data_IF_267995555548
#
_entry.id   IF_267995555548
#
_cell.length_a   1.000
_cell.length_b   1.000
_cell.length_c   1.000
_cell.angle_alpha   90.00
_cell.angle_beta   90.00
_cell.angle_gamma   90.00
#
_symmetry.space_group_name_H-M   'P 1'
#
loop_
_entity.id
_entity.type
_entity.pdbx_description
1 polymer ?
#
# COMPACT_ATOMS: atom_id res chain seq x y z
N UNK A 1 7.64 10.47 -14.95
CA UNK A 1 6.03 10.11 -14.17
C UNK A 1 5.97 8.78 -14.51
N UNK A 2 6.07 8.76 -16.01
CA UNK A 2 5.79 6.71 -16.20
C UNK A 2 5.88 5.81 -14.92
N UNK A 3 7.36 6.42 -14.73
CA UNK A 3 8.03 5.08 -13.96
C UNK A 3 7.13 5.39 -12.46
N UNK A 4 7.30 6.67 -11.95
CA UNK A 4 6.37 6.51 -10.92
C UNK A 4 4.97 6.04 -10.72
N UNK A 5 3.91 6.33 -11.52
CA UNK A 5 2.78 5.94 -12.05
C UNK A 5 2.86 4.26 -11.99
N UNK A 6 3.73 3.35 -12.74
CA UNK A 6 3.50 2.62 -12.78
C UNK A 6 4.57 1.80 -11.65
N UNK A 7 4.93 2.31 -10.69
CA UNK A 7 5.56 1.51 -9.23
C UNK A 7 4.58 1.58 -8.25
N UNK A 8 3.57 3.17 -8.50
CA UNK A 8 2.78 3.52 -7.39
C UNK A 8 1.30 2.40 -7.96
N UNK A 9 0.90 2.15 -9.14
CA UNK A 9 -0.65 1.42 -9.72
C UNK A 9 -0.28 0.18 -9.04
N UNK A 10 0.94 -0.75 -9.69
CA UNK A 10 1.22 -1.75 -9.51
C UNK A 10 1.51 -2.19 -7.85
N UNK A 11 2.11 -1.08 -7.16
CA UNK A 11 2.31 -1.63 -5.67
C UNK A 11 1.04 -1.37 -4.99
N UNK A 12 0.43 -0.82 -5.17
CA UNK A 12 -0.69 -0.43 -4.75
C UNK A 12 -2.06 -1.46 -5.14
N UNK A 13 -2.54 -1.53 -6.50
CA UNK A 13 -3.36 -3.19 -6.43
C UNK A 13 -2.48 -4.05 -6.21
N UNK A 14 -1.46 -4.70 -5.98
CA UNK A 14 -0.82 -6.00 -5.06
C UNK A 14 -1.43 -6.00 -3.92
N UNK A 15 -0.60 -4.99 -2.98
CA UNK A 15 -1.59 -4.38 -1.48
C UNK A 15 -2.54 -4.68 -1.46
N UNK A 16 -3.56 -4.28 -2.31
CA UNK A 16 -5.52 -4.08 -1.85
C UNK A 16 -5.90 -5.90 -2.10
N UNK A 17 -5.05 -6.14 -3.57
CA UNK A 17 -5.24 -7.86 -3.99
C UNK A 17 -5.27 -8.41 -2.92
N UNK A 18 -3.69 -8.64 -2.02
CA UNK A 18 -3.09 -9.62 -0.96
C UNK A 18 -3.79 -9.57 0.08
N UNK A 19 -3.58 -8.20 0.58
CA UNK A 19 -3.95 -7.78 1.84
C UNK A 19 -5.37 -7.97 2.40
N UNK A 20 -6.23 -7.45 1.10
CA UNK A 20 -7.87 -7.72 1.30
C UNK A 20 -8.37 -8.93 1.71
N UNK A 21 -7.60 -10.29 0.75
CA UNK A 21 -7.63 -11.72 1.33
C UNK A 21 -7.08 -12.06 2.24
N UNK A 22 -5.90 -11.98 2.47
CA UNK A 22 -5.02 -11.56 3.74
C UNK A 22 -6.29 -11.69 5.33
N UNK A 23 -6.35 -10.36 4.99
CA UNK A 23 -7.65 -9.87 6.48
C UNK A 23 -8.62 -10.52 6.31
N UNK A 24 -9.31 -10.99 5.01
CA UNK A 24 -10.67 -11.57 4.72
C UNK A 24 -9.99 -13.08 5.82
N UNK A 25 -9.16 -13.92 5.41
CA UNK A 25 -8.80 -15.04 5.83
C UNK A 25 -8.58 -15.59 6.81
N UNK A 26 -7.59 -14.16 7.56
CA UNK A 26 -7.02 -14.20 9.45
C UNK A 26 -7.95 -13.94 9.97
N UNK A 27 -9.13 -12.94 9.31
CA UNK A 27 -10.57 -12.72 10.70
C UNK A 27 -10.99 -13.94 10.29
N UNK A 28 -11.45 -14.52 9.23
CA UNK A 28 -12.48 -16.17 9.43
C UNK A 28 -12.06 -17.12 10.19
N UNK A 29 -10.77 -17.40 9.74
CA UNK A 29 -9.76 -18.89 10.24
C UNK A 29 -9.86 -18.18 12.12
N UNK A 30 -10.16 -18.06 13.03
CA UNK A 30 -9.84 -18.16 14.13
C UNK A 30 -8.99 -19.39 14.90
N UNK A 31 -7.99 -19.51 14.80
CA UNK A 31 -6.78 -20.46 15.11
C UNK A 31 -5.71 -19.72 15.41
N UNK A 32 -5.02 -20.13 16.89
CA UNK A 32 -3.67 -19.72 17.05
C UNK A 32 -3.01 -19.38 16.22
N UNK A 33 -2.54 -20.04 15.00
CA UNK A 33 -1.83 -19.23 13.83
C UNK A 33 -2.06 -18.00 13.13
N UNK A 34 -3.63 -18.10 12.96
CA UNK A 34 -4.10 -16.75 11.76
C UNK A 34 -4.03 -15.92 13.23
N UNK A 35 -3.90 -15.93 14.48
CA UNK A 35 -3.67 -14.89 15.31
C UNK A 35 -2.41 -14.26 15.37
N UNK A 36 -1.49 -15.42 15.41
CA UNK A 36 -0.27 -14.56 15.36
C UNK A 36 0.37 -14.02 14.17
N UNK A 37 -0.08 -15.04 12.80
CA UNK A 37 0.34 -14.22 11.77
C UNK A 37 -0.28 -12.85 11.81
N UNK A 38 -1.32 -12.44 12.15
CA UNK A 38 -2.03 -11.00 12.23
C UNK A 38 -1.12 -10.70 12.97
N UNK A 39 -0.46 -10.48 14.47
CA UNK A 39 0.33 -10.24 15.28
C UNK A 39 1.15 -9.89 14.84
N UNK A 40 2.01 -10.58 13.68
CA UNK A 40 3.20 -10.47 13.35
C UNK A 40 3.21 -9.42 12.03
N UNK A 41 2.54 -9.47 11.04
CA UNK A 41 2.40 -8.62 10.26
C UNK A 41 1.53 -7.34 10.60
N UNK A 42 0.91 -7.07 11.41
CA UNK A 42 0.63 -5.59 12.75
C UNK A 42 2.18 -5.14 12.84
N UNK A 43 2.46 -5.92 13.89
CA UNK A 43 3.68 -5.53 14.12
C UNK A 43 4.70 -4.72 13.40
N UNK A 44 4.71 -5.24 11.92
CA UNK A 44 5.73 -4.39 10.72
C UNK A 44 5.92 -3.83 10.52
N UNK A 45 4.78 -3.17 11.16
CA UNK A 45 4.59 -1.44 11.05
C UNK A 45 4.99 -0.66 12.15
N UNK A 46 5.36 -1.32 13.14
CA UNK A 46 6.00 -0.87 14.68
C UNK A 46 7.87 -0.86 14.17
N UNK A 47 8.21 -1.39 13.30
CA UNK A 47 9.43 -1.69 12.93
C UNK A 47 9.92 -0.61 11.87
N UNK A 48 11.24 0.11 12.60
CA UNK A 48 11.03 1.76 11.71
C UNK A 48 12.23 1.10 10.36
N UNK A 49 11.62 1.74 8.94
CA UNK A 49 12.27 1.29 7.97
C UNK A 49 13.87 1.56 7.77
N UNK A 50 14.19 2.76 8.49
CA UNK A 50 15.87 2.84 8.57
C UNK A 50 16.32 1.53 9.07
N UNK A 51 15.91 0.76 10.46
CA UNK A 51 16.89 -0.34 10.79
C UNK A 51 17.18 -1.68 9.79
N UNK A 52 16.22 -1.66 8.70
CA UNK A 52 16.11 -2.82 8.09
C UNK A 52 16.51 -2.51 6.53
N UNK A 53 16.92 -1.11 6.39
CA UNK A 53 17.39 -0.37 4.67
C UNK A 53 18.57 -0.82 4.10
N UNK A 54 19.42 -1.47 4.80
CA UNK A 54 20.85 -1.79 4.64
C UNK A 54 20.65 -3.40 3.97
N UNK A 55 20.23 -4.24 5.32
CA UNK A 55 19.85 -5.51 4.71
C UNK A 55 18.75 -5.72 3.82
N UNK A 56 17.93 -4.71 3.52
CA UNK A 56 16.74 -4.74 2.77
C UNK A 56 17.12 -4.74 1.59
N UNK A 57 18.09 -3.74 0.87
CA UNK A 57 18.82 -3.60 -0.30
C UNK A 57 19.60 -4.66 -0.80
N UNK A 58 20.52 -5.05 -0.03
CA UNK A 58 21.15 -6.22 -0.39
C UNK A 58 20.06 -7.43 -0.79
N UNK A 59 19.48 -7.57 0.23
CA UNK A 59 18.17 -8.59 -0.04
C UNK A 59 17.66 -8.62 -1.85
N UNK A 60 17.52 -7.18 -1.97
CA UNK A 60 16.89 -6.87 -3.14
C UNK A 60 17.32 -6.98 -4.48
N UNK A 61 18.49 -6.50 -4.09
CA UNK A 61 19.74 -6.88 -5.18
C UNK A 61 19.69 -8.24 -5.69
N UNK A 62 19.77 -9.14 -4.38
CA UNK A 62 20.26 -10.69 -4.41
C UNK A 62 18.76 -11.66 -5.21
N UNK A 63 17.87 -10.76 -4.91
CA UNK A 63 16.70 -11.06 -5.46
C UNK A 63 16.28 -11.08 -6.74
N UNK A 64 17.25 -9.47 -7.22
CA UNK A 64 16.80 -9.15 -8.82
C UNK A 64 15.58 -8.20 -8.36
N UNK A 65 14.90 -7.50 -7.23
CA UNK A 65 14.01 -6.86 -6.73
C UNK A 65 13.89 -5.44 -7.19
N UNK A 66 15.28 -5.03 -8.09
CA UNK A 66 15.92 -3.58 -8.20
C UNK A 66 15.49 -3.25 -9.76
N UNK A 67 14.30 -3.15 -10.19
CA UNK A 67 13.56 -2.54 -11.16
C UNK A 67 12.46 -2.09 -11.11
N UNK A 68 11.83 -1.16 -11.30
CA UNK A 68 10.88 -0.85 -11.59
C UNK A 68 8.70 -1.72 -11.63
N UNK A 69 8.99 -2.96 -11.60
CA UNK A 69 8.64 -3.87 -12.31
C UNK A 69 8.54 -4.81 -10.72
N UNK A 70 9.54 -5.10 -10.27
CA UNK A 70 9.52 -5.92 -8.95
C UNK A 70 9.66 -5.09 -7.45
N UNK A 71 9.93 -3.98 -7.77
CA UNK A 71 10.18 -3.00 -6.41
C UNK A 71 8.44 -3.37 -5.81
N UNK A 72 6.99 -3.25 -6.42
CA UNK A 72 6.63 -3.74 -5.87
C UNK A 72 6.05 -4.55 -5.02
N UNK A 73 7.04 -5.80 -5.37
CA UNK A 73 7.19 -6.80 -3.92
C UNK A 73 7.23 -6.03 -2.72
N UNK A 74 8.65 -5.42 -2.52
CA UNK A 74 9.17 -4.82 -1.37
C UNK A 74 7.78 -4.13 -0.65
N UNK A 75 6.99 -3.48 -1.63
CA UNK A 75 6.47 -2.28 -1.31
C UNK A 75 4.76 -3.12 -0.03
N UNK A 76 4.98 -3.87 -1.01
CA UNK A 76 3.97 -4.83 -0.35
C UNK A 76 4.17 -5.90 1.06
N UNK A 77 5.28 -6.24 1.12
CA UNK A 77 5.82 -6.31 2.41
C UNK A 77 5.60 -5.25 3.78
N UNK A 78 5.94 -3.97 2.80
CA UNK A 78 6.14 -2.76 4.12
C UNK A 78 4.37 -2.12 4.52
N UNK A 79 3.46 -2.19 2.73
CA UNK A 79 2.39 -1.95 3.25
C UNK A 79 1.70 -2.84 3.71
N UNK A 80 1.80 -4.10 3.72
CA UNK A 80 1.11 -5.10 4.41
C UNK A 80 0.72 -5.04 5.49
N UNK A 81 1.52 -4.25 6.37
CA UNK A 81 0.89 -4.05 7.99
C UNK A 81 -0.50 -3.25 8.27
N UNK A 82 -0.23 -2.11 7.50
CA UNK A 82 -1.61 -1.36 7.29
C UNK A 82 -2.41 -1.74 6.77
N UNK A 83 -2.34 -2.02 5.46
CA UNK A 83 -3.53 -3.08 4.44
C UNK A 83 -4.65 -3.78 5.73
N UNK A 84 -3.64 -4.73 5.68
CA UNK A 84 -4.07 -6.30 6.70
C UNK A 84 -4.58 -5.58 7.86
N UNK A 85 -3.84 -4.64 8.68
CA UNK A 85 -4.67 -3.88 9.98
C UNK A 85 -6.37 -3.37 8.92
N UNK A 86 -6.41 -2.47 8.56
CA UNK A 86 -7.68 -2.41 8.08
C UNK A 86 -8.51 -2.96 7.41
N UNK A 87 -8.29 -4.19 7.04
CA UNK A 87 -8.82 -5.20 6.36
C UNK A 87 -9.54 -5.88 7.37
N UNK A 88 -8.87 -6.33 8.46
CA UNK A 88 -9.02 -6.92 9.21
C UNK A 88 -10.10 -6.89 10.29
N UNK A 89 -10.04 -5.17 10.66
CA UNK A 89 -10.81 -4.38 11.12
C UNK A 89 -12.16 -4.04 10.94
N UNK A 90 -12.36 -4.15 9.57
CA UNK A 90 -13.81 -3.71 9.09
C UNK A 90 -14.29 -5.19 8.88
N UNK A 91 -13.70 -6.15 8.12
CA UNK A 91 -14.20 -7.79 8.21
C UNK A 91 -14.99 -8.34 9.70
N UNK A 92 -14.38 -7.53 11.01
CA UNK A 92 -15.18 -8.30 11.69
C UNK A 92 -16.22 -7.21 12.04
N UNK A 93 -17.08 -6.34 11.28
CA UNK A 93 -18.26 -5.70 11.41
C UNK A 93 -18.84 -6.65 10.90
N UNK A 94 -18.24 -7.59 9.36
CA UNK A 94 -19.29 -8.34 8.55
C UNK A 94 -19.40 -9.13 8.94
N UNK A 95 -21.06 -9.43 9.25
CA UNK A 95 -21.96 -10.86 9.49
C UNK A 95 -21.25 -12.00 8.49
N UNK A 96 -20.90 -13.21 9.48
CA UNK A 96 -20.75 -14.36 8.85
C UNK A 96 -21.78 -14.98 8.03
N UNK A 97 -23.15 -14.84 8.50
CA UNK A 97 -24.49 -15.37 7.72
C UNK A 97 -24.43 -15.25 6.18
N UNK A 98 -23.93 -13.65 5.97
CA UNK A 98 -23.46 -13.80 4.35
C UNK A 98 -22.77 -14.46 3.33
N UNK A 99 -21.48 -14.96 4.06
CA UNK A 99 -21.22 -15.71 3.46
C UNK A 99 -21.70 -17.33 3.27
N UNK A 100 -22.34 -17.50 4.42
CA UNK A 100 -22.77 -18.84 4.72
C UNK A 100 -23.67 -19.08 3.66
N UNK A 101 -24.65 -17.94 3.24
CA UNK A 101 -25.50 -17.71 2.49
C UNK A 101 -25.33 -18.37 1.00
N UNK A 102 -23.57 -17.42 0.55
CA UNK A 102 -23.29 -18.00 -0.52
C UNK A 102 -22.49 -18.97 -1.09
N UNK A 103 -22.49 -19.91 0.41
CA UNK A 103 -21.92 -21.24 0.06
C UNK A 103 -23.02 -22.15 0.08
N UNK A 104 -24.55 -21.67 0.90
CA UNK A 104 -25.39 -22.61 0.78
C UNK A 104 -25.53 -22.80 -1.18
N UNK A 105 -25.94 -21.15 -1.72
CA UNK A 105 -26.12 -21.04 -3.24
C UNK A 105 -24.99 -21.94 -4.05
N UNK A 106 -23.78 -22.70 -3.37
CA UNK A 106 -22.99 -23.32 -3.94
C UNK A 106 -21.93 -22.55 -4.49
N UNK A 107 -21.61 -21.39 -3.95
CA UNK A 107 -20.31 -20.51 -3.72
C UNK A 107 -18.80 -21.02 -3.44
N UNK A 108 -17.94 -21.61 -4.53
CA UNK A 108 -16.38 -21.80 -3.80
C UNK A 108 -16.03 -20.41 -2.97
N UNK A 109 -14.98 -20.88 -2.30
CA UNK A 109 -14.09 -19.80 -1.45
C UNK A 109 -13.99 -18.64 -2.21
N UNK A 110 -13.18 -18.86 -3.56
CA UNK A 110 -12.67 -17.99 -4.56
C UNK A 110 -14.08 -17.54 -4.58
N UNK A 111 -15.17 -17.84 -5.15
CA UNK A 111 -16.33 -17.50 -5.94
C UNK A 111 -16.82 -15.92 -4.30
N UNK A 112 -16.78 -16.85 -3.23
CA UNK A 112 -17.24 -15.89 -2.05
C UNK A 112 -16.29 -14.57 -1.85
N UNK A 113 -15.10 -14.90 -2.05
CA UNK A 113 -14.07 -13.73 -2.35
C UNK A 113 -14.52 -12.87 -2.86
N UNK A 114 -14.48 -12.89 -4.06
CA UNK A 114 -14.72 -12.13 -5.70
C UNK A 114 -16.06 -11.37 -5.20
N UNK A 115 -16.93 -12.31 -5.65
CA UNK A 115 -18.35 -11.91 -5.44
C UNK A 115 -19.06 -11.33 -4.55
N UNK A 116 -18.53 -11.67 -3.27
CA UNK A 116 -19.40 -11.31 -2.19
C UNK A 116 -18.38 -10.21 -1.19
N UNK A 117 -17.06 -11.09 -0.61
CA UNK A 117 -16.44 -10.00 0.27
C UNK A 117 -15.91 -9.04 -0.40
N UNK A 118 -15.10 -8.99 -1.59
CA UNK A 118 -14.66 -7.95 -2.09
C UNK A 118 -15.30 -6.71 -2.67
N UNK A 119 -16.99 -7.05 -2.76
CA UNK A 119 -17.63 -5.61 -2.97
C UNK A 119 -18.11 -5.06 -1.42
N UNK A 120 -18.17 -5.89 -0.13
CA UNK A 120 -18.35 -5.27 0.86
C UNK A 120 -17.31 -4.31 1.57
N UNK A 121 -15.95 -5.05 1.04
CA UNK A 121 -14.59 -4.04 1.31
C UNK A 121 -14.76 -2.74 0.70
N UNK A 122 -15.50 -2.33 -0.38
CA UNK A 122 -15.03 -1.24 -1.04
C UNK A 122 -14.70 -0.03 -0.48
N UNK A 123 -15.70 0.28 0.59
CA UNK A 123 -14.94 1.45 1.19
C UNK A 123 -14.34 1.61 1.89
N UNK A 124 -13.35 0.17 2.49
CA UNK A 124 -12.57 0.56 3.20
C UNK A 124 -11.18 0.25 2.17
N UNK A 125 -11.32 -0.54 0.70
CA UNK A 125 -10.37 -0.79 -0.28
C UNK A 125 -10.13 0.38 -0.59
N UNK A 126 -10.91 1.78 -0.84
CA UNK A 126 -11.02 2.99 -1.41
C UNK A 126 -9.82 3.76 -0.68
N UNK A 127 -10.24 3.42 0.94
CA UNK A 127 -9.35 4.41 1.95
C UNK A 127 -8.24 3.83 2.13
N UNK A 128 -7.73 2.69 1.70
CA UNK A 128 -6.31 1.48 1.85
C UNK A 128 -5.58 1.91 0.49
N UNK A 129 -6.50 2.37 -0.41
CA UNK A 129 -5.92 2.65 -2.02
C UNK A 129 -5.30 3.99 -1.61
N UNK A 130 -6.40 4.92 -1.10
CA UNK A 130 -5.67 6.33 -0.57
C UNK A 130 -4.51 6.45 -0.21
N UNK A 131 -4.55 5.82 1.31
CA UNK A 131 -3.20 5.97 2.01
C UNK A 131 -1.77 5.26 1.12
N UNK A 132 -2.26 3.95 0.95
CA UNK A 132 -0.83 3.45 -0.07
C UNK A 132 -0.04 4.23 -0.98
N UNK A 133 -1.59 4.63 -1.89
CA UNK A 133 -0.84 5.40 -2.74
C UNK A 133 -0.06 7.21 -2.63
N UNK A 134 -0.67 7.75 -1.64
CA UNK A 134 -0.41 8.87 -0.93
C UNK A 134 1.15 8.32 -0.19
N UNK A 135 1.48 6.88 0.46
CA UNK A 135 3.01 6.56 0.79
C UNK A 135 3.77 6.18 -0.07
N UNK A 136 3.27 5.37 -1.42
CA UNK A 136 4.13 5.25 -2.32
C UNK A 136 4.67 5.93 -2.80
N UNK A 137 3.99 7.49 -3.24
CA UNK A 137 4.26 8.03 -4.40
C UNK A 137 5.12 9.23 -4.13
N UNK A 138 4.86 9.02 -2.65
CA UNK A 138 5.75 10.58 -2.36
C UNK A 138 7.12 9.86 -1.74
N UNK A 139 7.20 8.56 -1.42
CA UNK A 139 8.40 8.07 -0.99
C UNK A 139 9.93 8.21 -2.15
N UNK A 140 10.92 8.70 -1.42
CA UNK A 140 12.17 8.74 -1.76
C UNK A 140 13.29 7.34 -1.36
N UNK A 141 13.53 7.14 -0.27
CA UNK A 141 13.96 6.59 0.45
C UNK A 141 14.31 4.96 -0.02
N UNK A 142 13.04 4.41 -0.28
CA UNK A 142 13.44 2.86 -0.70
C UNK A 142 13.79 2.87 -2.22
N UNK A 143 13.38 3.56 -3.15
CA UNK A 143 13.54 3.49 -4.58
C UNK A 143 14.74 4.27 -4.59
N UNK A 144 15.63 4.82 -4.07
CA UNK A 144 17.11 5.01 -4.16
C UNK A 144 17.64 4.42 -3.46
N UNK A 145 17.29 3.34 -2.76
CA UNK A 145 18.23 2.17 -2.40
C UNK A 145 17.95 1.20 -2.95
N UNK A 146 17.19 0.71 -3.43
CA UNK A 146 16.76 -0.54 -4.27
C UNK A 146 16.73 -0.77 -5.74
N UNK A 147 17.11 0.87 -6.79
CA UNK A 147 16.31 1.20 -8.24
C UNK A 147 18.14 1.19 -8.37
N UNK A 148 18.41 0.87 -9.48
CA UNK A 148 19.43 1.73 -10.26
C UNK A 148 19.40 2.88 -10.67
N UNK A 149 19.98 4.35 -9.65
CA UNK A 149 19.47 5.30 -9.81
C UNK A 149 20.18 5.80 -11.62
N UNK A 150 21.04 5.21 -12.28
CA UNK A 150 21.14 6.05 -13.38
C UNK A 150 20.13 5.49 -14.37
N UNK A 151 19.28 4.41 -14.06
CA UNK A 151 18.36 4.18 -15.40
C UNK A 151 17.14 4.25 -14.85
N UNK A 152 16.70 4.14 -13.43
CA UNK A 152 15.44 4.59 -12.91
C UNK A 152 15.43 5.80 -11.96
N UNK A 153 14.79 6.64 -12.10
CA UNK A 153 14.74 7.46 -11.59
C UNK A 153 12.83 8.34 -11.07
N UNK A 154 12.52 7.99 -9.80
CA UNK A 154 11.09 8.20 -9.66
C UNK A 154 10.79 10.07 -9.59
N UNK A 155 10.04 10.75 -9.25
CA UNK A 155 10.00 12.02 -8.99
C UNK A 155 10.70 12.68 -7.94
N UNK A 156 10.71 11.61 -6.89
CA UNK A 156 11.18 12.05 -5.40
C UNK A 156 12.14 12.31 -5.30
N UNK A 157 13.06 11.29 -6.25
CA UNK A 157 14.73 11.43 -7.01
C UNK A 157 14.82 12.36 -7.41
N UNK A 158 14.34 12.68 -8.49
CA UNK A 158 14.36 13.85 -9.21
C UNK A 158 14.51 15.19 -8.52
N UNK A 159 13.59 15.48 -7.68
CA UNK A 159 13.60 16.67 -6.72
C UNK A 159 14.67 16.57 -5.98
N UNK A 160 15.09 15.81 -5.18
CA UNK A 160 16.61 15.50 -4.54
C UNK A 160 17.34 15.79 -5.15
N UNK A 161 17.88 15.18 -6.64
CA UNK A 161 18.80 15.59 -7.82
C UNK A 161 18.85 17.22 -7.81
N UNK A 162 18.00 17.76 -7.49
CA UNK A 162 18.07 19.05 -7.85
C UNK A 162 18.49 19.44 -6.68
N UNK A 163 18.36 19.47 -5.75
CA UNK A 163 19.09 19.42 -3.98
C UNK A 163 20.51 19.74 -4.22
N UNK A 164 21.34 19.04 -5.19
CA UNK A 164 22.19 19.31 -5.31
C UNK A 164 23.44 18.65 -4.86
N UNK A 165 24.79 18.46 -5.11
CA UNK A 165 25.85 17.84 -4.02
C UNK A 165 26.99 19.67 -4.00
N UNK A 166 27.17 19.54 -2.70
CA UNK A 166 28.14 20.61 -2.96
C UNK A 166 27.43 21.73 -2.74
N UNK A 167 26.57 21.98 -2.21
CA UNK A 167 25.85 23.45 -1.47
C UNK A 167 25.06 24.26 -3.05
N UNK A 168 24.74 23.63 -4.34
CA UNK A 168 23.94 24.21 -5.28
C UNK A 168 22.82 23.52 -5.34
N UNK A 169 22.25 24.48 -4.73
CA UNK A 169 20.82 23.83 -5.43
C UNK A 169 19.65 24.54 -6.65
N UNK A 170 19.43 24.26 -7.00
CA UNK A 170 18.72 24.40 -8.46
C UNK A 170 17.14 24.91 -7.81
N UNK A 171 16.89 25.78 -7.56
CA UNK A 171 15.78 26.34 -6.89
C UNK A 171 14.39 25.76 -8.09
N UNK A 172 14.85 26.54 -8.96
CA UNK A 172 13.82 26.82 -10.04
C UNK A 172 13.63 25.66 -10.93
N UNK A 173 14.24 24.61 -11.16
CA UNK A 173 13.86 22.96 -11.52
C UNK A 173 13.47 22.55 -10.25
N UNK A 174 13.65 22.24 -9.44
CA UNK A 174 13.22 21.94 -8.30
C UNK A 174 11.68 21.93 -7.96
N UNK A 175 11.72 23.40 -7.95
CA UNK A 175 10.38 24.05 -7.50
C UNK A 175 9.22 23.40 -8.76
N UNK A 176 9.72 23.62 -10.03
CA UNK A 176 8.67 23.00 -11.03
C UNK A 176 8.55 21.88 -11.11
N UNK A 177 9.54 20.79 -10.21
CA UNK A 177 9.30 19.17 -10.14
C UNK A 177 8.36 19.20 -8.86
N UNK A 178 8.35 20.11 -8.35
CA UNK A 178 7.06 19.40 -6.64
C UNK A 178 5.66 19.55 -7.46
N UNK A 179 5.90 20.98 -8.24
CA UNK A 179 4.57 21.51 -8.49
C UNK A 179 4.12 20.45 -9.46
N UNK A 180 4.92 20.20 -10.46
CA UNK A 180 4.45 18.60 -11.20
C UNK A 180 4.43 17.32 -10.06
N UNK A 181 4.60 17.42 -8.83
CA UNK A 181 4.50 16.22 -8.43
C UNK A 181 3.37 16.32 -7.44
N UNK A 182 3.08 17.62 -6.51
CA UNK A 182 1.48 17.26 -6.29
C UNK A 182 0.29 17.42 -7.26
N UNK A 183 0.35 17.96 -8.47
CA UNK A 183 -0.93 17.86 -9.35
C UNK A 183 -1.59 16.29 -9.14
N UNK A 184 -1.21 15.04 -9.71
CA UNK A 184 -1.89 13.87 -9.35
C UNK A 184 -2.59 13.59 -7.67
N UNK A 185 -1.36 13.81 -6.17
CA UNK A 185 -2.19 14.25 -5.42
C UNK A 185 -3.09 15.20 -4.96
N UNK A 186 -3.23 16.18 -5.81
CA UNK A 186 -4.62 17.07 -5.51
C UNK A 186 -5.69 16.44 -6.29
N UNK A 187 -5.73 15.62 -7.49
CA UNK A 187 -6.63 15.07 -8.29
C UNK A 187 -7.04 13.75 -7.78
N UNK A 188 -6.44 13.07 -7.30
CA UNK A 188 -6.51 11.92 -6.39
C UNK A 188 -7.45 12.59 -5.23
N UNK A 189 -6.88 13.32 -4.22
CA UNK A 189 -7.84 13.77 -3.27
C UNK A 189 -9.05 14.54 -3.44
N UNK A 190 -9.17 15.22 -4.53
CA UNK A 190 -10.42 16.22 -5.03
C UNK A 190 -11.36 14.65 -5.27
N UNK A 191 -10.79 13.56 -5.86
CA UNK A 191 -11.96 12.82 -6.31
C UNK A 191 -12.22 11.83 -5.46
N UNK A 192 -11.13 11.94 -4.56
CA UNK A 192 -11.65 10.73 -3.57
C UNK A 192 -11.80 11.16 -1.36
N UNK A 193 -12.21 12.23 -1.93
CA UNK A 193 -12.25 12.80 -0.24
C UNK A 193 -13.43 12.02 0.51
N UNK A 194 -14.87 12.21 -0.90
CA UNK A 194 -15.84 11.99 -0.04
C UNK A 194 -15.65 10.39 0.62
N UNK A 195 -14.44 9.65 0.29
CA UNK A 195 -14.91 8.17 0.88
C UNK A 195 -13.72 8.40 1.73
N UNK A 196 -12.51 8.98 2.10
CA UNK A 196 -11.67 9.41 3.74
C UNK A 196 -12.63 9.81 4.25
N UNK A 197 -13.40 11.12 4.27
CA UNK A 197 -14.33 11.27 5.10
C UNK A 197 -15.64 10.08 6.03
N UNK A 198 -16.09 9.60 5.17
CA UNK A 198 -17.20 8.15 5.35
C UNK A 198 -15.58 7.15 5.61
N UNK A 199 -14.56 6.81 5.50
CA UNK A 199 -13.81 5.42 5.90
C UNK A 199 -13.30 6.09 7.29
N UNK A 200 -12.79 7.28 7.44
CA UNK A 200 -12.56 7.61 8.80
C UNK A 200 -13.65 7.53 9.75
N UNK A 201 -14.58 8.11 9.39
CA UNK A 201 -15.91 8.52 10.52
C UNK A 201 -16.66 6.40 10.81
N UNK A 202 -16.36 5.69 9.80
CA UNK A 202 -16.68 4.33 9.62
C UNK A 202 -16.25 3.86 11.60
N UNK A 203 -14.53 3.66 11.33
CA UNK A 203 -13.80 3.81 11.86
C UNK A 203 -14.07 4.32 13.24
N UNK A 204 -14.30 5.64 13.52
CA UNK A 204 -14.43 6.32 14.82
C UNK A 204 -15.52 6.28 15.35
N UNK A 205 -16.51 5.69 14.95
CA UNK A 205 -18.22 5.82 15.67
C UNK A 205 -18.29 4.20 16.22
N UNK A 206 -17.24 3.41 16.32
CA UNK A 206 -17.38 2.11 17.43
C UNK A 206 -15.81 1.79 17.88
N UNK A 207 -15.57 3.55 18.69
CA UNK A 207 -15.26 3.18 20.41
C UNK A 207 -16.01 3.69 21.25
#
# INVERSE_FOLDING_TARGET
YKRQLLITITSVVLILLCCSMTGWYLTRVNNKLSKFMNLLIVFSMVVPFQMVMFTLSKTADRLKLNNPWNICIIYLGFGAGLAVFMFTGFMKSVPMEIEEAAMIDGCNPIQIFFKVVFPILKPTMISTAILETMWVWNDYLLPTLVLDIKKYRTIPMAIQYFRGGYGRVELAPMMACIIIAIIPIIILYMTCQKYIIEGVVAGAVKG
#
